data_IF_043121768379
#
_entry.id   IF_043121768379
#
_cell.length_a   1.000
_cell.length_b   1.000
_cell.length_c   1.000
_cell.angle_alpha   90.00
_cell.angle_beta   90.00
_cell.angle_gamma   90.00
#
_symmetry.space_group_name_H-M   'P 1'
#
loop_
_entity.id
_entity.type
_entity.pdbx_description
1 polymer ?
#
# COMPACT_ATOMS: atom_id res chain seq x y z
N UNK A 1 12.43 1.83 22.77
CA UNK A 1 13.05 1.54 21.67
C UNK A 1 12.90 2.02 20.66
N UNK A 2 14.14 2.65 20.24
CA UNK A 2 13.94 3.60 18.64
C UNK A 2 13.23 2.41 17.21
N UNK A 3 12.41 2.46 16.60
CA UNK A 3 11.99 1.58 15.33
C UNK A 3 13.26 1.44 14.48
N UNK A 4 13.60 0.72 13.87
CA UNK A 4 14.44 0.00 13.03
C UNK A 4 13.51 -0.39 12.00
N UNK A 5 14.26 -0.33 10.73
CA UNK A 5 14.20 -1.11 9.72
C UNK A 5 14.97 -2.45 9.69
N UNK A 6 14.87 -3.44 9.67
CA UNK A 6 15.76 -4.86 9.52
C UNK A 6 15.84 -5.07 8.05
N UNK A 7 16.74 -5.33 7.72
CA UNK A 7 17.03 -6.21 6.13
C UNK A 7 17.61 -7.61 6.68
N UNK A 8 17.68 -8.52 5.83
CA UNK A 8 17.76 -9.88 5.69
C UNK A 8 18.24 -10.73 4.69
N UNK A 9 19.55 -10.75 4.55
CA UNK A 9 19.88 -11.07 3.43
C UNK A 9 19.96 -12.60 3.27
N UNK A 10 18.72 -13.31 2.50
CA UNK A 10 18.77 -14.54 2.30
C UNK A 10 19.98 -15.74 1.43
N UNK A 11 20.62 -14.99 1.15
CA UNK A 11 21.91 -15.71 0.50
C UNK A 11 22.82 -15.67 1.62
N UNK A 12 23.20 -14.92 2.22
CA UNK A 12 24.14 -15.08 3.32
C UNK A 12 23.92 -15.39 4.80
N UNK A 13 22.03 -15.40 4.86
CA UNK A 13 21.34 -15.41 6.09
C UNK A 13 21.85 -14.60 7.19
N UNK A 14 22.15 -13.24 6.84
CA UNK A 14 22.86 -11.80 7.86
C UNK A 14 21.75 -11.08 8.16
N UNK A 15 21.99 -10.64 8.78
CA UNK A 15 21.19 -9.57 9.75
C UNK A 15 21.80 -8.34 9.72
N UNK A 16 20.83 -6.74 8.74
CA UNK A 16 21.51 -5.52 8.85
C UNK A 16 20.54 -4.70 9.00
N UNK A 17 20.92 -3.66 9.33
CA UNK A 17 19.55 -2.18 9.76
C UNK A 17 20.07 -1.51 8.86
N UNK A 18 18.89 -0.64 8.00
CA UNK A 18 18.50 -0.17 7.63
C UNK A 18 18.37 1.39 8.62
N UNK A 19 19.19 2.32 8.15
CA UNK A 19 18.95 3.43 9.23
C UNK A 19 18.05 4.21 8.03
N UNK A 20 17.04 5.03 9.09
CA UNK A 20 15.69 5.06 8.57
C UNK A 20 15.46 6.65 9.12
N UNK A 21 14.77 7.79 8.23
CA UNK A 21 14.47 9.13 8.60
C UNK A 21 13.42 8.94 9.77
N UNK A 22 12.94 9.28 10.88
CA UNK A 22 12.25 9.21 12.34
C UNK A 22 10.72 9.03 11.49
N UNK A 23 10.42 9.68 10.34
CA UNK A 23 9.23 9.54 9.95
C UNK A 23 8.79 8.47 9.25
N UNK A 24 9.77 7.69 9.13
CA UNK A 24 9.58 6.22 8.27
C UNK A 24 9.35 5.09 9.58
N UNK A 25 10.01 5.52 10.65
CA UNK A 25 9.81 4.69 11.54
C UNK A 25 9.00 4.57 12.77
N UNK A 26 8.37 6.22 12.63
CA UNK A 26 7.50 5.96 14.02
C UNK A 26 6.40 5.80 13.59
N UNK A 27 5.85 5.39 14.74
CA UNK A 27 4.18 4.58 14.47
C UNK A 27 2.76 5.58 14.85
N UNK A 28 3.42 6.68 14.57
CA UNK A 28 2.23 7.92 14.84
C UNK A 28 1.78 8.46 13.20
N UNK A 29 2.89 8.21 12.44
CA UNK A 29 2.72 8.48 11.04
C UNK A 29 2.57 6.78 10.75
N UNK A 30 1.43 6.37 10.13
CA UNK A 30 0.98 5.06 9.47
C UNK A 30 1.90 4.59 8.49
N UNK A 31 2.85 4.39 8.49
CA UNK A 31 4.61 4.35 7.55
C UNK A 31 3.88 2.96 6.72
N UNK A 32 3.70 2.85 5.43
CA UNK A 32 3.70 1.77 4.78
C UNK A 32 5.13 1.92 4.14
N UNK A 33 5.41 0.55 4.29
CA UNK A 33 6.60 0.02 2.87
C UNK A 33 6.53 -0.75 2.20
N UNK A 34 6.41 0.18 1.01
CA UNK A 34 6.34 -0.77 -0.39
C UNK A 34 7.41 -0.59 -1.38
N UNK A 35 7.08 -1.79 -2.56
CA UNK A 35 8.07 -1.49 -3.68
C UNK A 35 7.63 -0.25 -4.39
N UNK A 36 8.27 0.42 -5.06
CA UNK A 36 8.51 1.44 -5.65
C UNK A 36 9.43 1.94 -6.64
N UNK A 37 8.98 1.51 -8.02
CA UNK A 37 10.33 1.41 -9.10
C UNK A 37 11.27 0.93 -9.16
N UNK A 38 11.01 -0.24 -8.32
CA UNK A 38 12.52 -1.33 -8.23
C UNK A 38 12.91 -1.07 -6.79
N UNK A 39 12.72 0.14 -6.07
CA UNK A 39 13.20 0.33 -4.81
C UNK A 39 12.19 0.26 -3.76
N UNK A 40 12.94 0.08 -2.37
CA UNK A 40 12.48 0.08 -1.21
C UNK A 40 11.67 1.54 -1.27
N UNK A 41 10.61 2.00 -0.70
CA UNK A 41 9.76 2.88 -0.57
C UNK A 41 9.05 3.17 0.96
N UNK A 42 8.57 3.76 1.48
CA UNK A 42 7.61 4.13 2.53
C UNK A 42 6.63 5.46 2.16
N UNK A 43 5.31 5.30 2.17
CA UNK A 43 4.98 6.35 2.21
C UNK A 43 4.12 6.23 3.27
N UNK A 44 4.58 7.92 4.20
CA UNK A 44 4.07 8.66 5.65
C UNK A 44 2.78 9.19 5.21
N UNK A 45 1.81 9.19 5.86
CA UNK A 45 0.71 9.98 5.85
C UNK A 45 0.22 10.69 7.48
N UNK A 46 -0.81 11.39 7.02
CA UNK A 46 -1.56 12.09 8.33
C UNK A 46 -2.32 10.75 8.48
N UNK A 47 -2.81 10.55 10.28
CA UNK A 47 -3.69 9.67 10.62
C UNK A 47 -5.24 9.32 9.76
N UNK A 48 -5.39 8.47 9.55
CA UNK A 48 -6.75 7.97 9.42
C UNK A 48 -6.88 8.47 7.39
N UNK A 49 -6.55 8.93 7.05
CA UNK A 49 -6.56 9.47 5.78
C UNK A 49 -5.28 9.38 4.99
N UNK A 50 -5.31 9.31 3.52
CA UNK A 50 -4.65 10.20 2.75
C UNK A 50 -5.01 11.67 2.02
N UNK A 51 -4.40 12.25 2.39
CA UNK A 51 -4.90 14.56 1.65
C UNK A 51 -4.23 14.51 1.20
N UNK A 52 -2.83 14.26 2.09
CA UNK A 52 -1.47 13.97 1.11
C UNK A 52 -0.40 12.80 1.78
N UNK A 53 0.31 12.71 0.93
CA UNK A 53 1.64 11.73 1.48
C UNK A 53 2.98 12.10 1.71
N UNK A 54 3.81 11.85 2.10
CA UNK A 54 5.79 11.93 2.02
C UNK A 54 5.90 10.06 1.52
N UNK A 55 6.49 10.29 0.34
CA UNK A 55 6.86 8.77 -0.48
C UNK A 55 8.87 8.93 0.24
N UNK A 56 9.28 8.34 0.82
CA UNK A 56 10.57 8.39 1.21
C UNK A 56 11.15 7.13 0.51
N UNK A 57 11.66 7.35 -0.35
CA UNK A 57 12.46 6.65 -1.39
C UNK A 57 13.98 6.10 -0.68
N UNK A 58 14.46 4.99 -0.34
CA UNK A 58 15.80 4.41 -0.26
C UNK A 58 16.39 4.27 -1.72
N UNK A 59 17.33 5.00 -1.72
CA UNK A 59 18.15 5.85 -3.09
C UNK A 59 19.40 4.87 -3.18
N UNK A 60 19.83 4.25 -2.06
CA UNK A 60 20.88 3.69 -1.89
C UNK A 60 21.17 3.06 -0.42
N UNK A 61 21.07 1.40 -0.75
CA UNK A 61 20.86 0.98 0.35
C UNK A 61 21.68 0.68 1.39
N UNK A 62 23.26 0.70 0.98
CA UNK A 62 24.35 0.79 1.47
C UNK A 62 24.91 2.13 2.67
N UNK A 63 24.59 3.13 1.75
CA UNK A 63 24.62 4.41 2.83
C UNK A 63 23.52 4.96 3.61
N UNK A 64 22.32 4.13 3.02
CA UNK A 64 21.26 4.38 3.85
C UNK A 64 20.98 5.57 3.61
N UNK A 65 20.95 6.19 2.63
CA UNK A 65 20.42 7.87 1.54
C UNK A 65 19.18 7.54 1.33
N UNK A 66 18.34 8.34 1.81
CA UNK A 66 16.82 8.50 1.91
C UNK A 66 16.57 9.87 0.95
N UNK A 67 15.25 10.00 -0.35
CA UNK A 67 14.79 10.71 -0.73
C UNK A 67 13.51 11.13 -0.45
N UNK A 68 13.27 11.99 -0.07
CA UNK A 68 11.77 12.36 0.33
C UNK A 68 11.30 13.44 -0.93
N UNK A 69 9.57 12.99 -1.33
CA UNK A 69 8.73 13.39 -2.32
C UNK A 69 7.60 13.87 -1.61
N UNK A 70 7.02 15.23 -1.90
CA UNK A 70 5.05 15.01 -1.14
C UNK A 70 4.56 15.11 -1.88
N UNK A 71 3.76 14.26 -2.20
CA UNK A 71 2.18 14.44 -3.22
C UNK A 71 0.70 14.87 -2.43
N UNK A 72 0.08 15.90 -3.07
CA UNK A 72 -1.09 16.35 -2.38
C UNK A 72 -1.94 15.43 -3.66
N UNK A 73 -3.45 14.71 -2.62
CA UNK A 73 -4.14 14.06 -3.69
C UNK A 73 -4.97 15.16 -3.83
N UNK A 74 -5.94 14.99 -4.73
CA UNK A 74 -6.81 15.86 -4.72
C UNK A 74 -8.25 15.78 -4.12
N UNK A 75 -8.60 14.90 -3.30
CA UNK A 75 -9.10 14.46 -2.50
C UNK A 75 -9.10 13.72 -1.24
N UNK A 76 -9.62 13.58 -0.25
CA UNK A 76 -9.03 12.81 1.02
C UNK A 76 -9.28 11.62 0.97
N UNK A 77 -8.21 10.12 1.03
CA UNK A 77 -8.65 8.58 1.05
C UNK A 77 -8.80 8.47 2.03
N UNK A 78 -9.88 8.26 2.76
CA UNK A 78 -9.78 7.60 4.02
C UNK A 78 -10.03 5.93 4.52
N UNK A 79 -9.65 5.42 5.31
CA UNK A 79 -9.53 4.34 5.66
C UNK A 79 -8.87 3.57 4.74
N UNK A 80 -8.03 4.23 4.12
CA UNK A 80 -7.37 3.35 3.07
C UNK A 80 -5.92 2.89 3.42
N UNK A 81 -5.30 1.69 2.52
CA UNK A 81 -3.92 0.90 3.16
C UNK A 81 -3.21 1.69 1.20
N UNK A 82 -1.86 1.57 1.30
CA UNK A 82 -0.94 1.04 0.05
C UNK A 82 -0.61 -0.31 0.04
N UNK A 83 -0.67 -1.11 -0.75
CA UNK A 83 -0.16 -2.25 -0.88
C UNK A 83 0.64 -2.24 -1.97
N UNK A 84 1.37 -1.38 -2.50
CA UNK A 84 2.72 -0.78 -3.32
C UNK A 84 2.28 -0.44 -4.77
N UNK A 85 3.04 -0.21 -5.78
CA UNK A 85 3.00 -0.02 -7.16
C UNK A 85 2.31 -0.97 -8.23
N UNK A 86 1.34 -0.16 -9.44
CA UNK A 86 1.67 -1.60 -10.56
C UNK A 86 2.72 -1.95 -11.52
N UNK A 87 2.97 -2.06 -12.45
CA UNK A 87 3.51 -2.53 -13.26
C UNK A 87 4.48 -1.20 -14.35
N UNK A 88 3.51 0.08 -14.15
CA UNK A 88 3.41 1.07 -14.31
C UNK A 88 4.46 2.43 -13.33
N UNK A 89 4.30 1.57 -12.39
CA UNK A 89 4.67 2.52 -11.47
C UNK A 89 3.57 3.48 -10.50
N UNK A 90 2.62 3.41 -10.92
CA UNK A 90 1.26 3.98 -10.15
C UNK A 90 1.24 3.59 -9.05
N UNK A 91 0.90 4.66 -7.81
CA UNK A 91 0.74 3.96 -6.31
C UNK A 91 -0.85 3.16 -6.47
N UNK A 92 -1.06 2.32 -5.61
CA UNK A 92 -2.33 1.46 -5.34
C UNK A 92 -2.53 2.09 -4.40
N UNK A 93 -3.64 2.25 -3.81
CA UNK A 93 -4.38 2.90 -2.48
C UNK A 93 -5.69 1.26 -2.93
N UNK A 94 -6.20 1.06 -1.46
CA UNK A 94 -7.25 0.31 -1.32
C UNK A 94 -7.50 0.01 0.14
N UNK A 95 -8.95 -0.08 0.59
CA UNK A 95 -9.33 -0.65 1.30
C UNK A 95 -8.79 -1.48 2.28
N UNK A 96 -8.91 -1.63 3.87
CA UNK A 96 -8.04 -2.18 4.51
C UNK A 96 -9.15 -3.53 4.74
N UNK A 97 -10.38 -3.33 4.62
CA UNK A 97 -11.35 -4.25 4.97
C UNK A 97 -12.55 -4.05 4.25
N UNK A 98 -13.22 -5.15 3.83
CA UNK A 98 -14.55 -4.93 3.10
C UNK A 98 -16.04 -3.88 3.55
N UNK A 99 -16.53 -3.13 3.09
CA UNK A 99 -18.10 -2.86 3.44
C UNK A 99 -18.57 -3.71 4.46
N UNK A 100 -18.91 -3.17 5.23
CA UNK A 100 -20.27 -3.92 5.96
C UNK A 100 -21.47 -4.46 5.33
N UNK A 101 -22.50 -3.28 4.71
CA UNK A 101 -23.04 -3.56 3.58
C UNK A 101 -22.46 -3.98 1.77
N UNK A 102 -23.91 -4.25 1.07
CA UNK A 102 -23.62 -5.25 -0.26
C UNK A 102 -23.00 -3.44 -0.86
N UNK A 103 -21.73 -3.27 -0.93
CA UNK A 103 -21.46 -2.15 -2.10
C UNK A 103 -20.28 -2.48 -2.84
N UNK A 104 -20.17 -2.08 -4.07
CA UNK A 104 -18.41 -2.26 -4.88
C UNK A 104 -17.89 -2.02 -4.37
N UNK A 105 -16.40 -2.71 -4.40
CA UNK A 105 -15.24 -2.78 -4.02
C UNK A 105 -14.25 -1.86 -4.93
N UNK A 106 -13.64 -0.77 -4.45
CA UNK A 106 -13.10 0.14 -5.47
C UNK A 106 -11.77 0.50 -4.84
N UNK A 107 -10.71 -0.02 -5.55
CA UNK A 107 -9.27 1.09 -5.49
C UNK A 107 -9.25 2.03 -6.15
N UNK A 108 -8.00 3.04 -5.88
CA UNK A 108 -7.31 3.88 -6.38
C UNK A 108 -6.11 3.56 -6.61
N UNK A 109 -6.12 4.27 -8.45
CA UNK A 109 -4.59 4.34 -9.13
C UNK A 109 -4.35 5.73 -9.21
N UNK A 110 -2.84 5.97 -8.73
CA UNK A 110 -2.59 7.46 -8.56
C UNK A 110 -1.23 7.46 -9.40
N UNK A 111 -1.01 8.37 -10.46
CA UNK A 111 0.19 8.54 -11.49
C UNK A 111 0.56 9.50 -10.48
N UNK A 112 1.19 9.85 -9.66
CA UNK A 112 1.81 10.97 -8.89
C UNK A 112 2.74 11.81 -10.10
N UNK A 113 3.33 11.55 -11.09
CA UNK A 113 4.15 12.15 -12.09
C UNK A 113 3.27 13.00 -12.72
N UNK A 114 2.32 12.47 -13.09
CA UNK A 114 0.88 13.13 -14.21
C UNK A 114 0.03 13.67 -13.07
N UNK A 115 -0.13 13.73 -12.17
CA UNK A 115 -1.48 13.93 -11.32
C UNK A 115 -2.51 13.32 -11.55
N UNK A 116 -2.20 12.16 -11.99
CA UNK A 116 -4.03 11.56 -12.63
C UNK A 116 -3.55 9.89 -11.92
N UNK A 117 -5.45 10.40 -11.60
CA UNK A 117 -5.79 9.67 -10.35
C UNK A 117 -7.09 9.25 -10.57
N UNK A 118 -7.41 7.65 -10.73
CA UNK A 118 -8.92 7.04 -11.05
C UNK A 118 -8.61 5.59 -10.23
N UNK A 119 -10.80 5.41 -10.19
CA UNK A 119 -10.93 4.91 -9.12
C UNK A 119 -11.25 3.46 -10.38
N UNK A 120 -10.78 2.37 -9.58
CA UNK A 120 -11.00 1.25 -10.47
C UNK A 120 -11.98 0.12 -9.69
N UNK A 121 -13.00 -0.63 -9.96
CA UNK A 121 -14.04 -1.51 -9.66
C UNK A 121 -13.53 -2.41 -9.29
N UNK A 122 -13.41 -3.27 -8.59
CA UNK A 122 -13.10 -4.62 -8.31
C UNK A 122 -14.53 -5.95 -8.29
N UNK A 123 -14.74 -6.50 -9.65
CA UNK A 123 -15.51 -7.15 -9.36
C UNK A 123 -15.74 -8.58 -8.53
N UNK A 124 -16.77 -9.12 -8.05
CA UNK A 124 -16.49 -10.49 -7.47
C UNK A 124 -16.30 -10.39 -5.97
N UNK A 125 -15.89 -9.18 -5.56
CA UNK A 125 -15.33 -8.68 -4.36
C UNK A 125 -16.66 -9.04 -3.46
N UNK A 126 -17.44 -9.96 -2.89
CA UNK A 126 -18.29 -9.96 -1.81
C UNK A 126 -19.46 -8.61 -2.20
N UNK A 127 -19.74 -8.49 -3.38
CA UNK A 127 -20.62 -7.69 -3.99
C UNK A 127 -22.38 -8.20 -4.13
N UNK A 128 -22.51 -9.41 -3.87
CA UNK A 128 -23.68 -9.76 -3.99
C UNK A 128 -24.10 -10.64 -2.21
N UNK A 129 -25.12 -9.76 -2.08
CA UNK A 129 -25.28 -10.66 -0.67
C UNK A 129 -25.79 -11.98 0.14
N UNK A 130 -26.32 -12.81 -1.49
CA UNK A 130 -26.09 -14.20 -0.98
C UNK A 130 -24.68 -14.98 -0.65
N UNK A 131 -23.56 -14.40 -1.88
CA UNK A 131 -22.35 -14.44 -1.77
C UNK A 131 -21.88 -14.69 -0.16
N UNK A 132 -22.08 -13.24 0.43
CA UNK A 132 -21.94 -12.89 1.68
C UNK A 132 -22.11 -13.34 2.99
N UNK A 133 -23.70 -14.24 2.55
CA UNK A 133 -24.78 -15.13 3.96
C UNK A 133 -23.81 -16.59 3.47
N UNK A 134 -23.39 -16.99 2.50
CA UNK A 134 -22.25 -18.00 2.14
C UNK A 134 -21.61 -18.44 2.99
N UNK A 135 -20.78 -17.31 2.77
CA UNK A 135 -19.23 -17.35 3.34
C UNK A 135 -18.88 -16.60 5.06
N UNK A 136 -20.13 -16.18 4.96
CA UNK A 136 -20.27 -15.39 6.52
C UNK A 136 -19.71 -13.98 6.86
N UNK A 137 -19.48 -13.31 5.69
CA UNK A 137 -19.33 -12.26 5.65
C UNK A 137 -20.00 -10.74 6.49
N UNK A 138 -20.55 -11.32 7.59
CA UNK A 138 -21.30 -10.61 8.61
C UNK A 138 -20.88 -9.90 9.25
N UNK A 139 -19.62 -9.30 9.22
CA UNK A 139 -18.68 -8.55 10.50
C UNK A 139 -17.21 -7.86 9.33
N UNK A 140 -17.02 -7.21 10.12
CA UNK A 140 -15.83 -6.28 9.71
C UNK A 140 -14.69 -7.58 9.05
N UNK A 141 -14.79 -7.84 8.13
CA UNK A 141 -13.42 -8.49 6.76
C UNK A 141 -12.22 -7.97 6.95
N UNK A 142 -11.24 -7.81 7.40
CA UNK A 142 -9.97 -7.27 6.45
C UNK A 142 -9.68 -7.72 5.23
N UNK A 143 -9.42 -7.04 4.23
CA UNK A 143 -8.89 -7.51 2.93
C UNK A 143 -7.22 -7.01 2.81
N UNK A 144 -6.28 -8.68 2.19
CA UNK A 144 -4.74 -7.94 1.71
C UNK A 144 -5.18 -8.23 0.40
N UNK A 145 -4.62 -7.25 -0.21
CA UNK A 145 -4.17 -6.94 -2.11
C UNK A 145 -2.80 -6.93 -2.03
N UNK A 146 -2.53 -7.88 -3.13
CA UNK A 146 -0.80 -7.75 -3.45
C UNK A 146 -1.12 -7.06 -5.19
N UNK A 147 -0.64 -6.52 -5.16
CA UNK A 147 -0.24 -5.28 -6.61
C UNK A 147 0.09 -7.01 -7.94
N UNK A 148 1.47 -7.45 -7.49
CA UNK A 148 1.84 -8.41 -7.76
C UNK A 148 1.78 -10.33 -8.06
N UNK A 149 0.34 -10.34 -7.80
CA UNK A 149 -0.47 -11.81 -7.92
C UNK A 149 -1.10 -11.40 -8.88
N UNK A 150 -0.77 -11.54 -9.92
CA UNK A 150 -1.98 -11.84 -11.47
C UNK A 150 -1.52 -13.67 -12.05
N UNK A 151 -1.60 -14.36 -11.37
CA UNK A 151 -1.52 -15.63 -12.10
C UNK A 151 -2.54 -15.49 -12.96
N UNK A 152 -2.74 -15.57 -14.24
CA UNK A 152 -3.71 -15.35 -15.32
C UNK A 152 -4.38 -17.10 -14.82
N UNK A 153 -5.54 -17.31 -14.40
CA UNK A 153 -5.87 -18.50 -14.41
C UNK A 153 -6.32 -19.28 -15.72
N UNK A 154 -6.23 -18.25 -17.08
CA UNK A 154 -6.56 -18.43 -18.04
C UNK A 154 -5.28 -19.47 -19.06
N UNK A 155 -4.79 -20.12 -18.29
CA UNK A 155 -3.77 -21.27 -19.08
C UNK A 155 -4.41 -22.53 -18.26
N UNK A 156 -5.19 -23.06 -18.54
CA UNK A 156 -5.67 -24.40 -18.38
C UNK A 156 -6.43 -25.00 -19.35
#
# INVERSE_FOLDING_TARGET
>A
MDPVILCFDVRYETLSFIRAPRDVVVFQSESILIEYKGKLASIVRELWSFSSFDLWILEDVEKHDWSKQTFELPFPLVSMTSPGTNKAGEIIFAPDSLPKDVQPFYIVVDNVERQDIRRVRLQGIADNQEFRRRYGLIDRCCVSISPQHVESIASI
#
